data_IF_436931583991
#
_entry.id   IF_436931583991
#
_cell.length_a   1.000
_cell.length_b   1.000
_cell.length_c   1.000
_cell.angle_alpha   90.00
_cell.angle_beta   90.00
_cell.angle_gamma   90.00
#
_symmetry.space_group_name_H-M   'P 1'
#
loop_
_entity.id
_entity.type
_entity.pdbx_description
1 polymer ?
#
# COMPACT_ATOMS: atom_id res chain seq x y z
N UNK A 1 -14.30 11.49 -15.75
CA UNK A 1 -14.88 12.22 -15.46
C UNK A 1 -14.20 13.48 -16.65
N UNK A 2 -12.63 12.66 -17.14
CA UNK A 2 -11.89 13.86 -18.13
C UNK A 2 -12.69 13.24 -19.57
N UNK A 3 -13.20 12.16 -19.81
CA UNK A 3 -13.12 11.78 -21.09
C UNK A 3 -15.11 12.64 -21.23
N UNK A 4 -14.89 12.45 -22.75
CA UNK A 4 -16.07 13.37 -22.75
C UNK A 4 -17.59 12.41 -22.73
N UNK A 5 -17.81 11.16 -22.27
CA UNK A 5 -18.75 10.56 -21.71
C UNK A 5 -18.86 10.41 -20.44
N UNK A 6 -18.56 11.89 -19.66
CA UNK A 6 -18.77 12.25 -18.35
C UNK A 6 -20.05 12.91 -18.18
N UNK A 7 -20.99 12.24 -17.10
CA UNK A 7 -22.39 12.88 -17.02
C UNK A 7 -23.01 13.66 -16.09
N UNK A 8 -21.47 14.33 -15.35
CA UNK A 8 -21.63 14.98 -14.11
C UNK A 8 -21.46 14.50 -13.05
N UNK A 9 -21.73 13.19 -12.78
CA UNK A 9 -22.00 12.40 -11.72
C UNK A 9 -20.25 12.20 -11.03
N UNK A 10 -20.50 11.47 -9.36
CA UNK A 10 -19.08 10.92 -9.11
C UNK A 10 -18.99 9.94 -9.77
N UNK A 11 -17.12 9.61 -9.67
CA UNK A 11 -16.80 7.85 -9.46
C UNK A 11 -17.10 7.88 -7.92
N UNK A 12 -17.58 6.19 -8.10
CA UNK A 12 -16.70 5.64 -6.86
C UNK A 12 -16.08 4.54 -6.80
N UNK A 13 -14.75 4.35 -6.00
CA UNK A 13 -13.82 3.71 -6.77
C UNK A 13 -13.38 2.64 -5.10
N UNK A 14 -14.10 1.80 -4.81
CA UNK A 14 -14.02 0.68 -3.90
C UNK A 14 -12.84 -0.27 -3.99
N UNK A 15 -11.94 0.06 -3.25
CA UNK A 15 -10.36 -1.46 -2.55
C UNK A 15 -10.98 -1.85 -1.52
N UNK A 16 -10.59 -3.25 -1.67
CA UNK A 16 -10.83 -4.17 -0.87
C UNK A 16 -10.54 -5.92 -0.81
N UNK A 17 -9.89 -5.96 0.26
CA UNK A 17 -9.64 -7.57 0.35
C UNK A 17 -9.49 -8.20 1.66
N UNK A 18 -9.18 -9.48 1.74
CA UNK A 18 -8.94 -10.12 2.72
C UNK A 18 -7.61 -11.13 2.20
N UNK A 19 -6.28 -10.62 2.60
CA UNK A 19 -5.19 -10.93 2.52
C UNK A 19 -4.85 -12.24 3.45
N UNK A 20 -5.09 -13.48 3.13
CA UNK A 20 -4.58 -14.62 3.84
C UNK A 20 -4.01 -15.35 3.22
N UNK A 21 -2.48 -16.09 3.68
CA UNK A 21 -2.10 -17.09 3.44
C UNK A 21 -1.60 -18.51 4.31
N UNK A 22 -1.69 -19.78 3.62
CA UNK A 22 -1.09 -20.81 4.38
C UNK A 22 -0.14 -20.63 5.52
N UNK A 23 -0.25 -21.87 6.28
CA UNK A 23 1.05 -21.59 7.52
C UNK A 23 1.96 -21.65 6.94
N UNK A 24 2.80 -21.07 7.52
CA UNK A 24 3.90 -20.60 7.45
C UNK A 24 4.32 -19.05 7.27
N UNK A 25 5.48 -18.79 7.19
CA UNK A 25 6.08 -17.70 7.54
C UNK A 25 5.64 -16.37 6.70
N UNK A 26 4.69 -16.47 5.46
CA UNK A 26 3.70 -15.28 4.61
C UNK A 26 2.52 -15.20 6.02
N UNK A 27 2.03 -16.13 6.74
CA UNK A 27 1.06 -15.89 7.18
C UNK A 27 0.74 -14.21 8.33
N UNK A 28 1.59 -13.88 9.28
CA UNK A 28 1.97 -12.78 10.09
C UNK A 28 1.79 -11.23 8.86
N UNK A 29 2.25 -11.35 7.71
CA UNK A 29 1.63 -10.35 6.70
C UNK A 29 0.32 -10.44 5.99
N UNK A 30 -0.63 -11.57 6.50
CA UNK A 30 -1.77 -10.83 6.24
C UNK A 30 -2.74 -9.57 6.90
N UNK A 31 -3.96 -9.32 6.40
CA UNK A 31 -4.50 -8.68 6.77
C UNK A 31 -5.98 -8.31 6.13
N UNK A 32 -6.67 -7.70 6.42
CA UNK A 32 -8.02 -7.01 6.01
C UNK A 32 -8.51 -5.72 5.96
N UNK A 33 -8.85 -5.02 4.90
CA UNK A 33 -9.22 -4.06 5.05
C UNK A 33 -10.14 -3.11 3.73
N UNK A 34 -10.97 -2.12 3.57
CA UNK A 34 -11.66 -1.71 2.33
C UNK A 34 -11.46 -0.26 2.65
N UNK A 35 -11.01 0.80 1.29
CA UNK A 35 -11.18 2.12 0.96
C UNK A 35 -12.20 2.13 0.35
N UNK A 36 -13.32 3.29 0.14
CA UNK A 36 -13.94 3.90 -0.58
C UNK A 36 -13.45 5.40 -0.77
N UNK A 37 -13.25 5.70 -2.30
CA UNK A 37 -12.61 7.31 -2.61
C UNK A 37 -13.87 7.75 -3.50
N UNK A 38 -14.34 8.84 -3.17
CA UNK A 38 -15.16 9.78 -3.81
C UNK A 38 -14.38 10.23 -5.20
N UNK A 39 -14.38 10.40 -6.49
CA UNK A 39 -13.96 11.08 -7.25
C UNK A 39 -15.08 12.15 -7.64
N UNK A 40 -14.58 13.25 -8.06
CA UNK A 40 -15.15 14.56 -8.84
C UNK A 40 -14.61 14.89 -9.41
N UNK A 41 -15.00 16.14 -9.93
CA UNK A 41 -14.62 17.29 -10.68
C UNK A 41 -15.62 18.62 -9.95
N UNK A 42 -14.35 18.79 -9.34
CA UNK A 42 -14.85 20.07 -7.94
C UNK A 42 -14.04 21.10 -8.34
N UNK A 43 -14.82 22.61 -8.21
CA UNK A 43 -13.63 23.92 -8.42
C UNK A 43 -12.47 24.07 -7.49
N UNK A 44 -12.99 23.21 -6.15
CA UNK A 44 -11.68 23.67 -5.07
C UNK A 44 -11.86 21.95 -5.04
N UNK A 45 -11.09 20.81 -5.39
CA UNK A 45 -10.59 19.97 -4.76
C UNK A 45 -9.65 19.67 -4.06
N UNK A 46 -10.23 19.00 -2.51
CA UNK A 46 -9.10 18.79 -1.82
C UNK A 46 -7.65 18.12 -1.95
N UNK A 47 -7.85 17.00 -2.75
CA UNK A 47 -6.82 16.21 -3.31
C UNK A 47 -6.88 16.37 -4.36
N UNK A 48 -6.02 16.48 -5.73
CA UNK A 48 -5.64 16.85 -7.17
C UNK A 48 -4.40 15.45 -7.36
N UNK A 49 -4.56 14.78 -8.58
CA UNK A 49 -3.77 14.00 -9.55
C UNK A 49 -3.26 14.68 -9.91
N UNK A 50 -1.93 15.15 -10.14
CA UNK A 50 -0.86 15.53 -11.08
C UNK A 50 -0.94 14.88 -12.36
N UNK A 51 -1.69 15.44 -13.45
CA UNK A 51 -2.19 14.54 -14.07
C UNK A 51 -0.37 14.40 -15.48
N UNK A 52 0.11 15.20 -15.14
CA UNK A 52 1.50 14.99 -16.12
C UNK A 52 2.98 14.18 -14.91
N UNK A 53 2.54 13.79 -13.73
CA UNK A 53 3.36 13.27 -12.73
C UNK A 53 2.65 11.88 -12.50
N UNK A 54 2.64 10.69 -13.32
CA UNK A 54 2.61 9.33 -13.60
C UNK A 54 3.55 8.78 -14.59
N UNK A 55 4.14 7.82 -13.66
CA UNK A 55 4.61 6.39 -14.45
C UNK A 55 4.25 4.84 -14.29
N UNK A 56 4.35 4.38 -15.09
CA UNK A 56 3.68 2.77 -15.06
C UNK A 56 4.95 1.88 -15.44
N UNK A 57 5.08 0.79 -14.80
CA UNK A 57 5.75 -0.23 -15.03
C UNK A 57 5.21 -1.83 -14.94
N UNK A 58 5.09 -2.34 -16.43
CA UNK A 58 4.56 -4.15 -16.19
C UNK A 58 5.20 -5.08 -16.93
N UNK A 59 5.55 -5.95 -16.21
CA UNK A 59 6.05 -7.20 -16.91
C UNK A 59 5.48 -8.41 -16.12
N UNK A 60 5.85 -9.58 -17.01
CA UNK A 60 5.44 -10.82 -16.82
C UNK A 60 6.66 -11.45 -15.78
N UNK A 61 5.72 -12.18 -14.79
CA UNK A 61 6.60 -12.73 -13.51
C UNK A 61 5.54 -13.30 -12.79
N UNK A 62 5.97 -14.02 -12.16
CA UNK A 62 5.48 -15.52 -11.31
C UNK A 62 5.60 -15.33 -9.84
N UNK A 63 5.99 -13.89 -9.74
CA UNK A 63 6.39 -13.47 -8.00
C UNK A 63 5.43 -13.56 -6.97
N UNK A 64 4.53 -13.61 -7.01
CA UNK A 64 3.57 -13.77 -6.36
C UNK A 64 1.88 -14.14 -7.24
N UNK A 65 0.89 -15.26 -7.22
CA UNK A 65 0.09 -15.44 -8.05
C UNK A 65 -1.10 -16.73 -7.61
N UNK A 66 -2.06 -16.85 -7.95
CA UNK A 66 -3.20 -17.56 -7.73
C UNK A 66 -3.54 -18.74 -8.25
N UNK A 67 -3.26 -19.55 -8.60
CA UNK A 67 -3.48 -20.46 -9.43
C UNK A 67 -4.48 -21.58 -9.31
N UNK A 68 -4.31 -22.08 -8.15
CA UNK A 68 -5.72 -23.13 -7.84
C UNK A 68 -6.96 -22.30 -7.26
N UNK A 69 -7.88 -22.19 -7.94
CA UNK A 69 -8.92 -21.53 -7.89
C UNK A 69 -9.82 -22.09 -7.21
N UNK A 70 -10.39 -23.14 -6.36
CA UNK A 70 -10.28 -24.05 -4.95
C UNK A 70 -9.69 -23.51 -3.80
N UNK A 71 -8.42 -22.84 -3.74
CA UNK A 71 -7.54 -22.37 -2.52
C UNK A 71 -7.70 -20.89 -2.49
N UNK A 72 -8.09 -19.97 -1.14
CA UNK A 72 -7.48 -18.86 -1.02
C UNK A 72 -6.39 -18.29 -0.90
N UNK A 73 -5.24 -19.31 -0.87
CA UNK A 73 -4.01 -19.07 -0.33
C UNK A 73 -2.99 -18.94 -1.69
N UNK A 74 -2.12 -17.67 -1.82
CA UNK A 74 -1.50 -17.74 -3.07
C UNK A 74 -0.15 -18.72 -3.60
N UNK A 75 0.18 -19.01 -4.38
CA UNK A 75 1.96 -19.46 -4.47
C UNK A 75 2.66 -18.22 -4.42
N UNK A 76 4.10 -18.18 -3.53
CA UNK A 76 4.22 -17.17 -3.15
C UNK A 76 5.37 -17.38 -3.56
N UNK A 77 7.01 -16.68 -4.18
CA UNK A 77 7.93 -16.84 -4.10
C UNK A 77 8.79 -15.37 -3.40
N UNK A 78 8.81 -15.94 -2.35
CA UNK A 78 9.17 -14.52 -1.34
C UNK A 78 10.08 -13.70 -2.10
N UNK A 79 11.26 -14.36 -2.18
CA UNK A 79 12.55 -13.43 -2.76
C UNK A 79 12.52 -12.79 -4.37
N UNK A 80 11.63 -13.54 -4.69
CA UNK A 80 11.32 -13.12 -6.21
C UNK A 80 10.30 -12.07 -6.31
N UNK A 81 9.38 -12.06 -5.17
CA UNK A 81 8.80 -11.16 -4.54
C UNK A 81 9.43 -10.04 -4.68
N UNK A 82 10.16 -9.51 -3.68
CA UNK A 82 10.87 -8.37 -3.51
C UNK A 82 11.68 -7.95 -4.51
N UNK A 83 12.15 -8.85 -4.61
CA UNK A 83 13.60 -8.46 -6.13
C UNK A 83 12.23 -7.47 -7.54
N UNK A 84 11.26 -8.29 -7.64
CA UNK A 84 10.25 -7.55 -8.74
C UNK A 84 9.56 -6.11 -7.79
N UNK A 85 9.79 -6.29 -6.84
CA UNK A 85 8.83 -4.70 -6.06
C UNK A 85 9.64 -3.92 -6.25
N UNK A 86 10.89 -3.95 -6.06
CA UNK A 86 11.85 -2.92 -6.01
C UNK A 86 12.55 -2.87 -7.64
N UNK A 87 12.66 -3.65 -8.30
CA UNK A 87 12.48 -3.34 -9.84
C UNK A 87 11.46 -2.64 -10.48
N UNK A 88 10.15 -2.79 -10.24
CA UNK A 88 9.25 -1.83 -10.37
C UNK A 88 9.58 -0.66 -9.69
N UNK A 89 9.83 -0.76 -8.37
CA UNK A 89 9.71 0.70 -7.83
C UNK A 89 11.32 1.38 -8.73
N UNK A 90 12.16 0.84 -9.18
CA UNK A 90 13.29 2.19 -9.82
C UNK A 90 12.62 2.18 -11.10
N UNK A 91 12.20 1.25 -12.03
CA UNK A 91 11.33 1.66 -13.07
C UNK A 91 10.43 2.73 -12.78
N UNK A 92 9.58 2.75 -12.05
CA UNK A 92 8.57 3.82 -11.89
C UNK A 92 9.16 5.28 -11.90
N UNK A 93 10.00 4.69 -10.92
CA UNK A 93 10.78 6.50 -10.49
C UNK A 93 11.83 6.85 -10.99
N UNK A 94 12.46 5.96 -12.02
CA UNK A 94 13.35 6.41 -13.38
C UNK A 94 12.83 7.32 -14.13
N UNK A 95 11.26 6.38 -14.68
CA UNK A 95 10.66 7.40 -15.55
C UNK A 95 9.59 8.23 -15.05
N UNK A 96 9.39 7.99 -13.81
CA UNK A 96 8.55 9.67 -13.19
C UNK A 96 9.36 10.88 -13.47
N UNK A 97 10.48 10.69 -13.09
CA UNK A 97 11.71 11.68 -12.29
C UNK A 97 11.86 12.15 -14.18
N UNK A 98 12.29 11.16 -14.60
CA UNK A 98 12.20 12.13 -16.62
C UNK A 98 11.18 12.72 -16.83
N UNK A 99 9.59 12.47 -16.97
CA UNK A 99 8.61 12.56 -16.93
C UNK A 99 8.26 14.30 -16.67
N UNK A 100 8.73 14.74 -15.09
CA UNK A 100 8.61 15.38 -14.65
C UNK A 100 9.81 16.43 -14.97
N UNK A 101 10.71 15.97 -15.27
CA UNK A 101 12.07 17.25 -15.89
C UNK A 101 12.84 16.77 -14.49
N UNK A 102 12.82 16.28 -13.17
CA UNK A 102 13.41 16.61 -11.96
C UNK A 102 14.63 15.66 -12.40
N UNK A 103 15.75 16.16 -11.97
CA UNK A 103 17.00 15.63 -11.70
C UNK A 103 17.37 15.33 -10.13
N UNK A 104 16.86 15.85 -9.36
CA UNK A 104 16.68 15.93 -8.09
C UNK A 104 16.62 14.92 -6.94
N UNK A 105 16.30 15.34 -6.18
CA UNK A 105 16.08 14.01 -4.86
C UNK A 105 14.87 13.83 -4.83
N UNK A 106 14.55 12.54 -4.38
CA UNK A 106 12.93 12.16 -3.84
C UNK A 106 12.35 13.53 -3.30
N UNK A 107 13.26 14.15 -2.11
CA UNK A 107 12.48 14.91 -1.43
C UNK A 107 12.29 16.43 -2.43
N UNK A 108 12.83 16.72 -3.71
CA UNK A 108 12.49 17.60 -4.18
C UNK A 108 11.35 17.48 -5.20
N UNK A 109 11.08 16.25 -5.23
CA UNK A 109 9.57 14.96 -6.15
C UNK A 109 8.54 15.60 -5.34
N UNK A 110 8.91 15.58 -4.30
CA UNK A 110 7.23 15.24 -2.84
C UNK A 110 7.56 15.81 -1.54
N UNK A 111 6.89 16.53 -1.02
CA UNK A 111 6.98 16.30 0.92
C UNK A 111 6.96 15.30 1.21
N UNK A 112 6.36 14.28 0.75
CA UNK A 112 5.74 12.63 1.37
C UNK A 112 5.51 11.83 0.33
N UNK A 113 5.34 10.68 1.07
CA UNK A 113 5.85 9.23 0.31
C UNK A 113 4.93 8.36 1.10
N UNK A 114 3.87 7.75 0.22
CA UNK A 114 3.20 6.43 0.47
C UNK A 114 3.16 5.77 -0.56
N UNK A 115 3.70 4.32 0.21
CA UNK A 115 3.97 2.82 -0.52
C UNK A 115 2.64 1.61 -0.59
N UNK A 116 2.31 0.94 -1.52
CA UNK A 116 1.73 -0.34 -1.26
C UNK A 116 2.45 -0.94 -0.06
N UNK A 117 2.09 -1.53 1.13
CA UNK A 117 2.95 -2.08 2.26
C UNK A 117 2.48 -3.19 2.88
N UNK A 118 3.11 -4.32 2.11
CA UNK A 118 2.99 -5.32 2.08
C UNK A 118 3.10 -5.95 3.63
N UNK A 119 4.20 -5.57 3.99
CA UNK A 119 4.60 -5.26 5.64
C UNK A 119 5.36 -3.96 6.04
N UNK A 120 5.39 -3.33 6.97
CA UNK A 120 6.38 -2.09 6.84
C UNK A 120 7.54 -2.59 6.79
N UNK A 121 8.46 -3.60 6.80
CA UNK A 121 9.49 -3.70 6.32
C UNK A 121 9.98 -3.09 5.16
N UNK A 122 9.24 -3.22 4.52
CA UNK A 122 9.38 -3.32 3.25
C UNK A 122 8.92 -2.19 2.87
N UNK A 123 8.12 -1.03 3.09
CA UNK A 123 7.96 0.55 3.04
C UNK A 123 9.59 1.37 3.67
N UNK A 124 10.28 0.64 4.48
CA UNK A 124 11.26 1.74 4.72
C UNK A 124 12.29 0.70 3.27
N UNK A 125 12.69 -0.44 3.45
CA UNK A 125 13.45 -0.75 2.04
C UNK A 125 13.28 -0.18 1.25
N UNK A 126 11.53 0.33 0.31
CA UNK A 126 11.25 1.10 -0.47
C UNK A 126 12.05 2.64 -0.56
N UNK A 127 11.39 3.01 0.59
CA UNK A 127 12.32 4.74 0.69
C UNK A 127 13.74 4.53 0.42
N UNK A 128 14.47 3.67 1.16
CA UNK A 128 15.89 3.34 1.23
C UNK A 128 16.56 3.72 -0.38
N UNK A 129 15.98 2.48 -1.30
CA UNK A 129 15.92 2.07 -2.52
C UNK A 129 15.45 3.15 -3.39
N UNK A 130 14.68 4.45 -3.48
CA UNK A 130 14.52 5.90 -4.07
C UNK A 130 15.94 6.66 -3.44
N UNK A 131 16.55 6.39 -2.46
CA UNK A 131 17.36 7.27 -1.77
C UNK A 131 18.98 6.58 -2.65
N UNK A 132 19.07 5.12 -2.81
CA UNK A 132 20.08 4.77 -3.77
C UNK A 132 19.94 5.10 -5.21
N UNK A 133 18.67 5.01 -5.57
CA UNK A 133 18.50 5.33 -7.04
C UNK A 133 18.47 7.52 -7.29
N UNK A 134 18.82 8.14 -6.21
CA UNK A 134 19.11 9.21 -6.24
C UNK A 134 20.76 9.34 -6.33
N UNK A 135 21.33 8.47 -5.22
CA UNK A 135 22.71 8.15 -5.62
C UNK A 135 23.25 8.03 -6.73
N UNK A 136 22.95 7.46 -7.18
CA UNK A 136 23.00 6.82 -8.79
C UNK A 136 23.23 7.64 -9.60
N UNK A 137 22.55 8.42 -9.57
CA UNK A 137 21.76 10.12 -10.38
C UNK A 137 23.10 11.01 -10.10
N UNK A 138 22.97 11.37 -8.68
CA UNK A 138 23.84 12.63 -8.14
C UNK A 138 24.12 11.85 -6.93
N UNK A 139 25.42 11.86 -6.74
CA UNK A 139 25.80 11.26 -5.45
C UNK A 139 26.21 12.65 -4.00
N UNK A 140 25.79 13.84 -5.09
CA UNK A 140 26.19 15.02 -3.92
C UNK A 140 24.31 14.91 -3.60
N UNK A 141 23.48 14.35 -3.82
CA UNK A 141 22.01 13.93 -3.48
C UNK A 141 22.09 13.32 -1.90
N UNK A 142 23.02 12.50 -1.40
CA UNK A 142 23.07 11.63 -0.64
C UNK A 142 24.32 12.59 0.73
N UNK A 143 23.59 11.78 1.74
CA UNK A 143 24.64 12.58 2.83
C UNK A 143 25.63 11.10 3.50
N UNK A 144 26.76 11.17 2.74
CA UNK A 144 27.67 9.92 3.41
C UNK A 144 29.23 10.69 3.73
N UNK A 145 29.14 10.89 5.06
CA UNK A 145 30.67 11.59 5.60
C UNK A 145 31.29 10.44 5.41
N UNK A 146 31.67 9.40 5.53
CA UNK A 146 32.44 8.24 5.59
C UNK A 146 33.04 7.81 4.52
N UNK A 147 32.26 8.28 3.31
CA UNK A 147 32.28 7.93 2.13
C UNK A 147 32.48 6.13 2.00
N UNK A 148 31.81 5.88 2.47
CA UNK A 148 31.15 4.31 2.70
C UNK A 148 30.05 4.03 1.84
N UNK A 149 29.24 4.90 1.02
CA UNK A 149 28.49 4.78 0.13
C UNK A 149 29.31 4.33 -1.45
N UNK A 150 30.10 4.94 -1.84
CA UNK A 150 31.11 4.70 -2.98
C UNK A 150 31.30 3.11 -3.19
N UNK A 151 31.26 2.03 -2.37
CA UNK A 151 31.34 0.44 -2.77
C UNK A 151 30.14 0.48 -3.53
N UNK A 152 28.87 0.76 -3.53
CA UNK A 152 27.56 0.68 -4.08
C UNK A 152 27.06 1.02 -5.42
N UNK A 153 27.89 2.03 -6.11
CA UNK A 153 28.08 2.49 -7.25
C UNK A 153 27.92 1.72 -8.40
N UNK A 154 29.18 0.63 -8.55
CA UNK A 154 29.33 -0.26 -9.23
C UNK A 154 28.61 -1.70 -9.42
N UNK A 155 27.85 -1.67 -8.32
CA UNK A 155 26.81 -2.64 -8.09
C UNK A 155 26.06 -3.43 -9.58
N UNK A 156 26.26 -4.24 -9.81
CA UNK A 156 25.57 -4.87 -10.80
C UNK A 156 23.63 -4.66 -10.59
N UNK A 157 22.73 -4.11 -11.13
CA UNK A 157 21.72 -3.70 -11.03
C UNK A 157 20.61 -5.07 -10.69
N UNK A 158 20.97 -5.88 -10.97
CA UNK A 158 20.49 -7.64 -10.37
C UNK A 158 20.78 -8.14 -9.33
N UNK A 159 22.11 -7.59 -9.09
CA UNK A 159 22.73 -7.97 -7.31
C UNK A 159 22.04 -6.53 -6.10
N UNK A 160 22.00 -5.43 -6.72
CA UNK A 160 21.70 -4.88 -5.84
C UNK A 160 20.09 -5.06 -5.35
N UNK A 161 19.41 -6.01 -5.66
CA UNK A 161 18.22 -5.83 -5.14
C UNK A 161 18.15 -7.28 -3.92
N UNK A 162 19.24 -7.68 -3.79
CA UNK A 162 19.47 -9.09 -2.95
C UNK A 162 20.82 -8.66 -1.79
N UNK A 163 21.25 -7.39 -2.18
CA UNK A 163 22.39 -6.79 -1.21
C UNK A 163 22.30 -6.59 -0.48
N UNK A 164 22.59 -6.88 1.01
CA UNK A 164 22.13 -6.85 2.37
C UNK A 164 22.90 -5.97 3.05
N UNK A 165 24.15 -5.57 2.32
CA UNK A 165 25.21 -4.26 2.98
C UNK A 165 24.65 -2.81 2.24
N UNK A 166 24.10 -2.95 1.23
CA UNK A 166 23.43 -2.08 0.11
C UNK A 166 22.23 -1.66 1.12
N UNK A 167 21.31 -2.51 1.08
CA UNK A 167 20.20 -2.25 2.18
C UNK A 167 20.23 -1.59 3.54
N UNK A 168 20.99 -2.20 4.39
CA UNK A 168 21.43 -1.27 5.30
C UNK A 168 22.12 -0.31 5.20
N UNK A 169 23.15 -0.03 4.52
CA UNK A 169 23.70 1.41 4.26
C UNK A 169 22.56 2.44 3.94
N UNK A 170 21.60 2.22 2.86
CA UNK A 170 20.58 3.49 2.67
C UNK A 170 19.36 3.05 3.46
N UNK A 171 18.87 2.02 4.29
CA UNK A 171 18.00 1.89 5.14
C UNK A 171 18.77 3.27 6.20
N UNK A 172 20.36 3.55 6.79
CA UNK A 172 20.98 4.08 7.31
C UNK A 172 20.68 5.48 7.07
N UNK A 173 21.40 5.57 5.92
CA UNK A 173 21.26 7.25 5.17
C UNK A 173 20.25 8.24 5.01
N UNK A 174 18.91 6.57 4.37
CA UNK A 174 17.56 7.10 4.55
C UNK A 174 16.81 8.20 5.50
N UNK A 175 17.49 7.29 7.12
CA UNK A 175 16.73 7.59 8.19
C UNK A 175 15.33 8.40 8.50
N UNK A 176 16.62 9.56 8.33
CA UNK A 176 15.73 10.60 8.99
C UNK A 176 14.94 11.16 7.78
N UNK A 177 15.27 11.40 6.71
CA UNK A 177 14.55 11.56 5.65
C UNK A 177 12.71 10.64 5.84
N UNK A 178 13.39 9.43 6.37
CA UNK A 178 11.88 8.73 6.30
C UNK A 178 11.11 9.06 7.04
N UNK A 179 11.64 9.11 8.15
CA UNK A 179 10.71 9.80 9.70
C UNK A 179 9.89 11.40 9.10
N UNK A 180 10.69 11.98 8.37
CA UNK A 180 9.87 12.93 7.87
C UNK A 180 8.64 13.07 6.80
N UNK A 181 9.41 12.10 5.62
CA UNK A 181 8.50 12.27 4.55
C UNK A 181 7.30 10.41 4.35
N UNK A 182 7.96 9.71 5.12
CA UNK A 182 6.88 8.26 4.99
C UNK A 182 6.61 7.89 6.47
N UNK A 183 7.07 7.92 7.80
CA UNK A 183 6.60 8.01 9.02
C UNK A 183 5.28 8.10 9.33
N UNK A 184 4.58 9.26 8.69
CA UNK A 184 3.46 10.20 9.17
C UNK A 184 2.11 9.44 8.26
N UNK A 185 2.54 8.51 7.03
CA UNK A 185 2.14 7.57 6.72
C UNK A 185 1.66 6.14 6.23
N UNK A 186 2.99 5.69 7.29
CA UNK A 186 3.13 4.33 7.42
C UNK A 186 2.69 3.35 8.24
N UNK A 187 2.14 4.13 9.34
CA UNK A 187 1.59 3.67 11.13
C UNK A 187 0.09 2.45 11.16
N UNK A 188 -0.38 2.90 10.21
CA UNK A 188 -1.62 1.79 9.94
C UNK A 188 -1.59 1.01 9.64
N UNK A 189 -1.11 0.50 8.08
CA UNK A 189 0.27 -0.75 7.76
C UNK A 189 0.58 -1.39 9.23
N UNK A 190 1.10 -0.86 10.09
CA UNK A 190 1.62 -1.59 11.18
C UNK A 190 0.47 -2.09 12.38
N UNK A 191 -0.54 -2.03 12.20
CA UNK A 191 -1.89 -1.76 12.73
C UNK A 191 -3.00 -2.97 12.71
N UNK A 192 -2.99 -2.84 11.13
CA UNK A 192 -3.92 -3.84 10.30
C UNK A 192 -3.23 -4.96 9.48
N UNK A 193 -1.59 -4.97 8.68
CA UNK A 193 -1.54 -5.74 8.36
C UNK A 193 -1.49 -5.76 6.76
N UNK A 194 -1.25 -6.50 5.95
CA UNK A 194 -1.73 -6.11 4.28
C UNK A 194 -2.97 -6.13 3.76
N UNK A 195 -3.39 -4.94 3.43
CA UNK A 195 -4.75 -5.09 2.83
C UNK A 195 -5.30 -5.05 0.97
N UNK A 196 -4.01 -5.47 0.94
CA UNK A 196 -3.93 -5.82 -1.09
C UNK A 196 -4.57 -4.21 -1.50
N UNK A 197 -5.01 -4.36 -2.23
CA UNK A 197 -5.56 -3.01 -3.58
C UNK A 197 -5.89 -2.28 -2.26
N UNK A 198 -6.25 -2.22 -0.89
CA UNK A 198 -6.65 -0.65 -0.20
C UNK A 198 -5.41 -0.44 0.53
N UNK A 199 -4.03 -1.26 0.65
CA UNK A 199 -3.12 -0.47 1.09
C UNK A 199 -2.26 0.49 1.16
N UNK A 200 -2.08 0.60 0.06
CA UNK A 200 -1.60 2.02 -0.74
C UNK A 200 -2.88 3.58 -0.03
N UNK A 201 -3.92 2.94 0.07
CA UNK A 201 -4.91 3.92 0.15
C UNK A 201 -5.29 4.15 1.38
N UNK A 202 -4.41 3.10 2.05
CA UNK A 202 -4.95 3.16 3.53
C UNK A 202 -3.55 3.84 4.28
N UNK A 203 -2.79 4.04 3.73
CA UNK A 203 -1.40 5.09 3.95
C UNK A 203 -1.93 6.33 3.73
N UNK A 204 -2.56 6.55 2.51
CA UNK A 204 -2.86 7.60 2.17
C UNK A 204 -3.70 8.13 3.27
N UNK A 205 -4.59 7.15 3.76
CA UNK A 205 -5.70 8.08 4.71
C UNK A 205 -5.00 8.52 6.43
N UNK A 206 -3.86 7.42 6.26
CA UNK A 206 -3.31 7.74 7.32
C UNK A 206 -2.75 8.52 7.70
N UNK A 207 -1.94 9.46 6.48
CA UNK A 207 -1.26 10.78 6.61
C UNK A 207 -1.80 11.73 6.66
N UNK A 208 -3.32 11.15 6.14
CA UNK A 208 -4.58 12.69 5.72
C UNK A 208 -5.17 12.89 7.26
N UNK A 209 -5.09 12.04 7.99
CA UNK A 209 -5.27 12.03 9.33
C UNK A 209 -4.60 12.60 10.62
N UNK A 210 -3.23 12.18 10.04
CA UNK A 210 -1.78 12.51 10.76
C UNK A 210 -1.82 14.14 10.74
N UNK A 211 -1.78 14.53 9.17
CA UNK A 211 -1.23 15.17 9.09
C UNK A 211 -2.35 16.70 8.69
N UNK A 212 -3.60 16.09 8.56
CA UNK A 212 -4.83 17.55 8.34
C UNK A 212 -4.29 18.26 7.36
N UNK A 213 -4.67 19.61 7.98
CA UNK A 213 -4.36 21.03 6.82
C UNK A 213 -2.76 21.05 6.88
N UNK A 214 -2.01 20.64 8.08
CA UNK A 214 -0.52 20.94 7.28
C UNK A 214 -0.09 20.04 5.84
N UNK A 215 -1.34 19.59 4.90
CA UNK A 215 -0.81 18.99 4.05
C UNK A 215 -1.15 20.11 2.73
N UNK A 216 -1.61 20.83 3.26
CA UNK A 216 -1.88 22.54 1.78
C UNK A 216 -1.04 22.82 0.92
N UNK A 217 -0.79 22.13 -0.18
CA UNK A 217 0.29 22.90 -0.64
C UNK A 217 0.87 21.68 -1.05
N UNK A 218 0.93 20.79 0.28
CA UNK A 218 2.26 19.70 -0.20
C UNK A 218 1.77 18.28 -1.63
N UNK A 219 2.92 18.23 -1.93
CA UNK A 219 3.00 16.63 -2.93
C UNK A 219 3.08 15.47 -1.79
N UNK A 220 2.49 14.52 -2.55
CA UNK A 220 2.49 12.94 -1.85
C UNK A 220 3.09 12.34 -3.08
N UNK A 221 3.47 11.60 -3.09
CA UNK A 221 4.17 10.35 -3.44
C UNK A 221 3.55 9.29 -3.51
N UNK A 222 2.83 8.42 -4.19
CA UNK A 222 2.18 7.59 -4.70
C UNK A 222 2.85 6.31 -5.30
N UNK A 223 3.23 5.46 -4.60
CA UNK A 223 3.60 3.83 -4.86
C UNK A 223 2.58 2.78 -4.96
N UNK A 224 2.07 2.08 -6.11
CA UNK A 224 1.07 1.00 -6.45
C UNK A 224 2.19 0.38 -6.81
N UNK A 225 1.63 -1.07 -6.06
CA UNK A 225 2.83 -2.29 -6.35
C UNK A 225 1.48 -3.60 -6.54
N UNK A 226 1.09 -4.63 -7.67
CA UNK A 226 0.83 -5.58 -7.54
C UNK A 226 1.21 -6.36 -8.55
N UNK A 227 1.63 -7.62 -7.75
CA UNK A 227 2.44 -8.97 -8.53
C UNK A 227 2.13 -9.87 -9.59
N UNK A 228 2.76 -10.30 -10.70
CA UNK A 228 2.61 -10.63 -11.88
C UNK A 228 2.95 -10.22 -12.91
N UNK A 229 3.61 -8.90 -13.13
CA UNK A 229 3.43 -7.66 -11.99
C UNK A 229 2.88 -6.77 -12.88
N UNK A 230 1.93 -5.19 -12.25
CA UNK A 230 1.66 -4.07 -12.53
C UNK A 230 2.10 -2.70 -11.44
N UNK A 231 2.65 -2.18 -11.79
CA UNK A 231 2.85 -0.94 -11.09
C UNK A 231 2.70 0.48 -11.47
N UNK A 232 2.83 1.18 -10.73
CA UNK A 232 2.65 2.73 -11.00
C UNK A 232 3.12 3.61 -9.69
N UNK A 233 3.96 4.50 -10.16
CA UNK A 233 4.40 5.80 -9.09
C UNK A 233 3.59 7.29 -9.97
N UNK A 234 3.15 7.67 -8.95
CA UNK A 234 2.23 9.12 -9.22
C UNK A 234 2.22 9.96 -8.20
N UNK A 235 1.97 11.61 -8.43
CA UNK A 235 2.03 12.22 -7.41
C UNK A 235 0.30 13.00 -7.24
N UNK A 236 -0.34 12.91 -5.55
CA UNK A 236 -0.88 13.61 -5.60
C UNK A 236 -0.42 14.98 -5.06
N UNK A 237 -1.42 16.02 -4.97
CA UNK A 237 -1.24 17.30 -4.18
C UNK A 237 -2.44 17.82 -3.34
N UNK A 238 -2.34 17.82 -2.20
CA UNK A 238 -2.84 18.64 -0.73
C UNK A 238 -3.58 19.86 -1.69
N UNK A 239 -4.55 20.42 -2.51
CA UNK A 239 -4.78 21.57 -3.02
C UNK A 239 -5.46 22.83 -2.08
N UNK A 240 -6.24 22.23 -1.25
CA UNK A 240 -7.41 22.83 -0.44
C UNK A 240 -7.64 22.59 1.10
N UNK A 241 -7.78 22.74 1.99
CA UNK A 241 -8.19 22.28 3.58
C UNK A 241 -8.84 21.28 3.77
N UNK A 242 -8.65 20.13 4.13
CA UNK A 242 -9.22 18.83 4.78
C UNK A 242 -9.56 18.43 6.13
N UNK A 243 -9.59 19.36 6.66
CA UNK A 243 -9.93 18.98 8.10
C UNK A 243 -11.49 18.19 8.58
N UNK A 244 -12.62 18.54 7.34
CA UNK A 244 -13.49 17.48 7.31
C UNK A 244 -13.51 16.24 6.90
N UNK A 245 -12.45 16.02 6.38
CA UNK A 245 -12.39 15.03 5.52
C UNK A 245 -11.05 14.18 6.58
N UNK A 246 -9.99 15.08 7.02
CA UNK A 246 -9.28 14.00 8.21
C UNK A 246 -9.68 13.76 9.50
N UNK A 247 -10.90 14.45 9.92
CA UNK A 247 -11.61 14.26 11.36
C UNK A 247 -12.71 13.41 10.64
N UNK A 248 -13.13 13.45 9.56
CA UNK A 248 -14.14 12.10 9.45
C UNK A 248 -13.53 11.00 9.08
N UNK A 249 -12.24 10.57 9.15
CA UNK A 249 -11.50 8.99 8.90
C UNK A 249 -11.32 8.04 10.54
N UNK A 250 -11.52 8.65 11.77
CA UNK A 250 -11.29 8.54 12.89
C UNK A 250 -10.60 6.68 13.16
N UNK A 251 -9.53 6.86 12.18
CA UNK A 251 -8.93 5.67 12.18
C UNK A 251 -8.18 5.40 13.67
N UNK A 252 -7.50 5.78 14.29
CA UNK A 252 -7.26 5.55 15.29
C UNK A 252 -7.98 5.02 16.28
N UNK A 253 -9.03 5.74 17.08
CA UNK A 253 -10.02 5.67 18.02
C UNK A 253 -11.05 4.48 17.21
N UNK A 254 -10.96 3.57 16.10
CA UNK A 254 -11.40 2.59 15.57
C UNK A 254 -10.54 1.49 15.84
N UNK A 255 -9.33 1.46 15.70
CA UNK A 255 -8.42 0.47 15.95
C UNK A 255 -7.82 0.43 17.30
N UNK A 256 -8.09 1.55 18.31
CA UNK A 256 -8.22 1.42 19.66
C UNK A 256 -9.59 0.38 19.95
N UNK A 257 -10.44 0.71 19.44
CA UNK A 257 -11.62 -0.12 19.79
C UNK A 257 -12.02 -1.39 19.16
N UNK A 258 -10.62 -1.98 18.60
CA UNK A 258 -10.57 -3.90 18.39
C UNK A 258 -10.22 -4.32 19.39
N UNK A 259 -10.98 -5.55 19.12
CA UNK A 259 -11.02 -6.90 20.26
C UNK A 259 -9.28 -7.15 19.60
N UNK A 260 -8.91 -7.50 21.01
CA UNK A 260 -7.61 -8.36 20.83
C UNK A 260 -7.89 -10.06 21.26
N UNK A 261 -7.35 -10.58 20.11
CA UNK A 261 -7.28 -12.04 20.30
C UNK A 261 -6.92 -13.07 20.46
N UNK A 262 -6.34 -14.12 20.78
CA UNK A 262 -5.04 -15.03 21.51
C UNK A 262 -5.22 -15.34 19.86
N UNK A 263 -3.36 -16.23 19.59
CA UNK A 263 -3.41 -16.54 18.46
C UNK A 263 -3.90 -17.96 18.04
N UNK A 264 -4.18 -18.52 19.18
CA UNK A 264 -4.98 -19.59 19.58
C UNK A 264 -6.48 -19.53 18.21
N UNK A 265 -6.76 -18.64 18.87
CA UNK A 265 -8.62 -18.36 18.37
C UNK A 265 -8.46 -18.00 16.77
N UNK A 266 -7.48 -16.90 16.88
CA UNK A 266 -6.68 -16.61 15.19
C UNK A 266 -6.90 -17.70 14.54
N UNK A 267 -6.11 -18.87 14.63
CA UNK A 267 -5.47 -20.10 13.87
C UNK A 267 -6.86 -20.61 13.61
N UNK A 268 -7.63 -21.09 14.63
CA UNK A 268 -9.39 -21.56 14.78
C UNK A 268 -9.78 -20.69 13.42
N UNK A 269 -9.75 -19.64 13.56
CA UNK A 269 -10.45 -18.53 12.56
C UNK A 269 -10.58 -19.13 11.44
N UNK A 270 -9.01 -19.06 10.86
CA UNK A 270 -8.78 -18.95 9.57
C UNK A 270 -8.74 -20.52 9.20
N UNK A 271 -8.32 -21.71 9.74
CA UNK A 271 -8.96 -23.26 9.47
C UNK A 271 -10.24 -23.29 9.15
N UNK A 272 -10.74 -22.66 9.80
CA UNK A 272 -12.63 -22.83 9.83
C UNK A 272 -13.58 -21.80 8.25
N UNK A 273 -12.12 -20.67 8.06
CA UNK A 273 -12.29 -20.32 7.23
C UNK A 273 -11.74 -21.28 5.98
N UNK A 274 -11.22 -21.73 6.04
CA UNK A 274 -10.34 -22.31 5.01
C UNK A 274 -11.24 -24.15 4.31
N UNK A 275 -11.86 -24.87 5.09
CA UNK A 275 -13.05 -25.15 5.43
C UNK A 275 -13.92 -24.66 4.71
N UNK A 276 -14.71 -23.87 4.98
CA UNK A 276 -15.53 -23.04 4.31
C UNK A 276 -15.20 -22.57 2.99
N UNK A 277 -13.90 -21.93 2.54
CA UNK A 277 -13.87 -21.74 1.25
C UNK A 277 -14.60 -22.07 -0.37
N UNK A 278 -15.26 -21.98 -0.91
CA UNK A 278 -15.81 -22.67 -1.86
C UNK A 278 -16.71 -23.32 -1.83
N UNK A 279 -17.28 -23.50 -0.71
CA UNK A 279 -18.31 -24.17 -0.16
C UNK A 279 -19.62 -23.35 -0.33
N UNK A 280 -21.19 -24.29 -0.47
CA UNK A 280 -22.44 -23.69 -0.53
C UNK A 280 -22.99 -24.53 0.61
N UNK A 281 -24.19 -24.00 1.32
CA UNK A 281 -25.17 -24.49 2.41
C UNK A 281 -24.45 -23.92 3.67
N UNK A 282 -23.91 -22.81 3.13
CA UNK A 282 -22.99 -22.23 4.82
C UNK A 282 -23.66 -21.38 5.34
N UNK A 283 -24.06 -21.40 6.05
CA UNK A 283 -24.66 -20.37 8.07
C UNK A 283 -23.32 -19.99 8.82
N UNK A 284 -22.67 -18.92 8.38
CA UNK A 284 -21.83 -18.70 9.34
C UNK A 284 -21.84 -18.34 10.72
N UNK A 285 -21.93 -19.34 11.91
CA UNK A 285 -22.04 -19.21 13.23
C UNK A 285 -21.05 -17.72 12.88
N UNK A 286 -21.60 -17.11 13.02
CA UNK A 286 -21.32 -14.93 13.54
C UNK A 286 -22.09 -14.78 14.71
N UNK A 287 -21.18 -14.60 15.97
CA UNK A 287 -21.70 -13.66 17.05
C UNK A 287 -21.91 -12.04 16.37
N UNK A 288 -22.76 -12.26 15.69
CA UNK A 288 -23.44 -10.72 14.77
C UNK A 288 -22.98 -9.31 16.39
N UNK A 289 -23.33 -9.99 17.53
CA UNK A 289 -22.92 -8.88 18.91
C UNK A 289 -21.30 -8.23 18.49
N UNK A 290 -20.05 -9.17 18.08
CA UNK A 290 -18.67 -8.59 18.31
C UNK A 290 -18.83 -7.49 17.03
N UNK A 291 -19.50 -7.27 16.19
CA UNK A 291 -19.32 -6.32 14.75
C UNK A 291 -19.76 -5.32 15.47
N UNK A 292 -19.05 -4.09 14.83
CA UNK A 292 -19.26 -3.02 14.80
C UNK A 292 -20.35 -2.47 14.28
N UNK A 293 -21.46 -1.79 14.99
CA UNK A 293 -22.88 -1.18 14.44
C UNK A 293 -22.91 -0.69 12.82
N UNK A 294 -23.67 -1.05 12.11
CA UNK A 294 -24.20 -1.08 10.67
C UNK A 294 -23.33 -1.95 9.75
N UNK A 295 -22.47 -3.09 10.33
CA UNK A 295 -21.45 -3.80 9.46
C UNK A 295 -22.20 -4.68 9.01
N UNK A 296 -22.14 -4.17 7.52
CA UNK A 296 -22.31 -5.67 6.05
C UNK A 296 -22.22 -6.44 6.84
N UNK A 297 -22.55 -7.94 7.27
CA UNK A 297 -22.40 -9.00 6.98
C UNK A 297 -23.15 -10.35 6.48
N UNK A 298 -22.10 -11.78 6.37
CA UNK A 298 -22.51 -12.95 5.46
C UNK A 298 -23.56 -13.22 6.15
N UNK A 299 -24.64 -13.57 5.99
CA UNK A 299 -25.82 -13.90 6.85
C UNK A 299 -25.91 -15.97 6.63
N UNK A 300 -26.00 -16.20 5.40
CA UNK A 300 -26.04 -17.34 4.76
C UNK A 300 -25.38 -17.47 2.86
N UNK A 301 -25.15 -18.66 2.75
CA UNK A 301 -24.93 -19.16 1.63
C UNK A 301 -25.60 -20.73 1.19
N UNK A 302 -26.64 -20.58 0.36
CA UNK A 302 -27.56 -21.57 0.11
C UNK A 302 -26.86 -22.33 -0.65
N UNK A 303 -27.49 -23.45 -1.18
CA UNK A 303 -27.32 -24.70 -2.18
C UNK A 303 -27.05 -24.41 -3.50
N UNK A 304 -26.58 -23.39 -4.49
CA UNK A 304 -26.79 -22.74 -5.35
C UNK A 304 -25.38 -21.70 -5.27
N UNK A 305 -24.81 -21.16 -4.07
CA UNK A 305 -23.93 -20.68 -4.29
C UNK A 305 -24.25 -19.42 -3.90
N UNK A 306 -25.83 -18.59 -3.73
CA UNK A 306 -26.34 -17.16 -3.87
C UNK A 306 -25.94 -17.06 -2.39
N UNK A 307 -25.75 -15.30 -2.17
CA UNK A 307 -24.65 -14.89 -0.68
C UNK A 307 -25.71 -13.76 -0.32
N UNK A 308 -26.05 -14.21 1.03
CA UNK A 308 -27.27 -13.29 1.45
C UNK A 308 -26.35 -12.43 2.67
N UNK A 309 -26.93 -11.30 2.57
CA UNK A 309 -26.21 -10.42 3.53
C UNK A 309 -27.10 -9.78 4.76
N UNK A 310 -26.81 -9.33 5.98
CA UNK A 310 -27.26 -8.59 6.88
C UNK A 310 -26.85 -7.36 7.53
N UNK A 311 -27.09 -6.87 8.06
CA UNK A 311 -26.20 -5.46 8.50
C UNK A 311 -26.65 -5.02 10.42
N UNK A 312 -25.94 -4.98 11.16
CA UNK A 312 -25.48 -5.26 12.95
C UNK A 312 -26.03 -4.09 13.03
#
# INVERSE_FOLDING_TARGET
MESPWWDGRYGLVVCGDIAVYERGPARPTGGAGAVAILFGINPQPPIRFEINARATHMEHTYDFFKPRLGCEYPTVNGAETLSCYLRALDRCYQRLKKRTGSTGSVSDLADYAVFHAPFNKMVRKSFARLRYNDYLTDSASVVDPQGKLSRFRDVPLADSYTDKELEKAFVNESSDLYKKMVEPGDWLAKRIGNAYTASLWSSLAAILEEKGDELVGKRILMFSYGSGLASSMFIVRVASPIGKLSSSLFIKDRLDARRIVDPEHFTDVLERKEKKYCTFSVEPAQELAELWPQTTCLERIDDIGRRFYTST
#
